data_IF_124866383923
#
_entry.id   IF_124866383923
#
_cell.length_a   1.000
_cell.length_b   1.000
_cell.length_c   1.000
_cell.angle_alpha   90.00
_cell.angle_beta   90.00
_cell.angle_gamma   90.00
#
_symmetry.space_group_name_H-M   'P 1'
#
loop_
_entity.id
_entity.type
_entity.pdbx_description
1 polymer ?
#
# COMPACT_ATOMS: atom_id res chain seq x y z
N UNK A 1 -0.62 -25.66 4.85
CA UNK A 1 -0.46 -25.06 3.39
C UNK A 1 -2.14 -25.19 3.29
N UNK A 2 -2.72 -24.16 2.51
CA UNK A 2 -3.94 -24.46 1.91
C UNK A 2 -4.42 -25.17 1.47
N UNK A 3 -5.72 -25.53 1.11
CA UNK A 3 -6.11 -26.72 -0.03
C UNK A 3 -5.97 -25.94 -0.98
N UNK A 4 -6.11 -27.01 -2.11
CA UNK A 4 -5.87 -25.83 -3.46
C UNK A 4 -7.48 -25.19 -3.89
N UNK A 5 -8.77 -26.03 -3.01
CA UNK A 5 -9.72 -25.43 -3.29
C UNK A 5 -9.91 -24.04 -2.68
N UNK A 6 -9.37 -23.68 -1.28
CA UNK A 6 -9.30 -23.00 -0.27
C UNK A 6 -8.50 -21.48 -0.84
N UNK A 7 -7.81 -21.95 -1.30
CA UNK A 7 -6.87 -21.10 -2.60
C UNK A 7 -7.61 -20.81 -3.79
N UNK A 8 -8.69 -21.36 -4.25
CA UNK A 8 -9.52 -20.86 -5.47
C UNK A 8 -10.55 -19.66 -4.68
N UNK A 9 -11.07 -20.37 -3.72
CA UNK A 9 -11.95 -19.38 -3.10
C UNK A 9 -11.58 -18.22 -2.77
N UNK A 10 -10.65 -18.45 -1.67
CA UNK A 10 -9.76 -16.82 -1.49
C UNK A 10 -9.57 -16.25 -2.90
N UNK A 11 -9.35 -16.37 -3.67
CA UNK A 11 -8.34 -16.05 -4.73
C UNK A 11 -10.10 -15.09 -5.65
N UNK A 12 -11.19 -15.89 -5.59
CA UNK A 12 -12.30 -14.85 -6.03
C UNK A 12 -12.94 -14.41 -5.36
N UNK A 13 -12.81 -14.40 -4.21
CA UNK A 13 -13.56 -13.40 -3.05
C UNK A 13 -12.56 -11.96 -3.31
N UNK A 14 -11.05 -12.75 -3.39
CA UNK A 14 -10.26 -11.57 -3.09
C UNK A 14 -10.38 -10.66 -4.39
N UNK A 15 -10.57 -11.25 -5.58
CA UNK A 15 -11.12 -10.87 -6.62
C UNK A 15 -12.37 -9.85 -6.83
N UNK A 16 -13.57 -9.99 -6.04
CA UNK A 16 -13.93 -9.54 -5.68
C UNK A 16 -14.11 -7.78 -4.93
N UNK A 17 -13.51 -8.29 -3.87
CA UNK A 17 -12.67 -7.07 -3.84
C UNK A 17 -11.82 -6.03 -3.95
N UNK A 18 -10.97 -6.82 -5.27
CA UNK A 18 -10.24 -5.65 -5.63
C UNK A 18 -11.17 -4.61 -6.64
N UNK A 19 -12.43 -5.28 -7.09
CA UNK A 19 -13.06 -4.42 -8.22
C UNK A 19 -13.68 -3.29 -7.59
N UNK A 20 -14.33 -3.99 -6.33
CA UNK A 20 -15.33 -2.83 -5.76
C UNK A 20 -14.08 -1.60 -4.87
N UNK A 21 -12.75 -2.28 -4.19
CA UNK A 21 -11.40 -1.19 -3.91
C UNK A 21 -11.20 -0.26 -4.63
N UNK A 22 -10.90 -0.61 -5.88
CA UNK A 22 -10.34 -0.03 -7.16
C UNK A 22 -11.62 0.68 -7.41
N UNK A 23 -12.78 0.62 -7.55
CA UNK A 23 -13.90 1.22 -7.60
C UNK A 23 -13.90 2.65 -6.79
N UNK A 24 -14.29 2.32 -5.57
CA UNK A 24 -14.35 3.44 -4.45
C UNK A 24 -12.88 4.40 -4.74
N UNK A 25 -11.64 3.47 -4.56
CA UNK A 25 -11.16 4.29 -4.57
C UNK A 25 -10.68 5.77 -6.32
N UNK A 26 -11.04 4.81 -7.30
CA UNK A 26 -10.91 5.75 -8.34
C UNK A 26 -11.97 6.55 -8.42
N UNK A 27 -13.04 6.43 -7.84
CA UNK A 27 -14.59 7.49 -7.70
C UNK A 27 -13.76 8.22 -6.73
N UNK A 28 -13.13 8.22 -5.83
CA UNK A 28 -12.28 9.72 -4.83
C UNK A 28 -11.28 10.19 -5.31
N UNK A 29 -10.63 9.22 -6.30
CA UNK A 29 -9.63 10.16 -7.07
C UNK A 29 -10.45 11.37 -8.53
N UNK A 30 -10.89 10.83 -9.21
CA UNK A 30 -12.16 11.72 -9.81
C UNK A 30 -12.60 13.08 -8.88
N UNK A 31 -13.50 12.51 -7.86
CA UNK A 31 -13.78 13.86 -7.36
C UNK A 31 -12.50 15.07 -6.62
N UNK A 32 -11.10 14.30 -6.33
CA UNK A 32 -10.18 14.86 -6.06
C UNK A 32 -9.53 16.04 -6.98
N UNK A 33 -9.20 15.33 -7.89
CA UNK A 33 -9.23 15.86 -9.54
C UNK A 33 -10.32 16.95 -9.74
N UNK A 34 -11.30 17.05 -9.69
CA UNK A 34 -12.77 17.71 -10.17
C UNK A 34 -12.64 18.74 -9.51
N UNK A 35 -12.10 18.60 -7.70
CA UNK A 35 -12.22 19.75 -6.94
C UNK A 35 -11.02 20.73 -7.29
N UNK A 36 -9.40 20.02 -7.61
CA UNK A 36 -8.27 20.61 -7.94
C UNK A 36 -8.16 21.02 -9.31
N UNK A 37 -9.27 20.98 -10.60
CA UNK A 37 -9.32 21.70 -11.74
C UNK A 37 -10.58 22.95 -11.38
N UNK A 38 -11.57 22.64 -10.33
CA UNK A 38 -12.76 24.13 -10.20
C UNK A 38 -11.85 25.00 -9.15
N UNK A 39 -10.72 24.57 -8.72
CA UNK A 39 -10.12 25.31 -7.87
C UNK A 39 -9.64 26.65 -8.59
N UNK A 40 -9.99 27.99 -8.46
CA UNK A 40 -9.31 29.13 -9.01
C UNK A 40 -7.89 29.18 -9.08
N UNK A 41 -7.25 28.52 -7.51
CA UNK A 41 -5.94 28.52 -7.82
C UNK A 41 -5.25 27.40 -7.98
N UNK A 42 -5.88 26.44 -8.37
CA UNK A 42 -4.91 25.14 -8.91
C UNK A 42 -4.60 24.18 -7.26
N UNK A 43 -4.49 24.53 -6.21
CA UNK A 43 -4.54 23.82 -5.22
C UNK A 43 -5.56 23.10 -5.17
N UNK A 44 -4.63 21.74 -4.45
CA UNK A 44 -5.60 20.87 -3.98
C UNK A 44 -5.62 21.25 -2.33
N UNK A 45 -6.84 21.11 -1.47
CA UNK A 45 -6.55 20.91 -0.17
C UNK A 45 -5.52 19.84 0.48
N UNK A 46 -4.75 20.05 1.72
CA UNK A 46 -3.56 19.31 1.93
C UNK A 46 -4.29 17.55 2.53
N UNK A 47 -5.75 17.71 3.15
CA UNK A 47 -6.15 16.47 3.00
C UNK A 47 -6.29 15.84 1.93
N UNK A 48 -7.07 16.50 0.49
CA UNK A 48 -7.27 16.11 -0.48
C UNK A 48 -6.33 15.56 -0.97
N UNK A 49 -5.03 16.43 -1.28
CA UNK A 49 -3.88 15.63 -1.46
C UNK A 49 -3.46 14.03 -0.94
N UNK A 50 -3.50 14.28 0.97
CA UNK A 50 -3.51 13.01 1.19
C UNK A 50 -3.91 11.56 0.86
N UNK A 51 -5.83 12.25 1.17
CA UNK A 51 -6.84 10.78 0.44
C UNK A 51 -6.24 10.50 -1.15
N UNK A 52 -5.50 11.58 -1.75
CA UNK A 52 -5.69 10.82 -3.21
C UNK A 52 -4.06 9.73 -3.13
N UNK A 53 -2.97 10.24 -2.04
CA UNK A 53 -2.11 9.55 -2.01
C UNK A 53 -2.40 7.86 -1.48
N UNK A 54 -3.57 7.96 -0.49
CA UNK A 54 -3.83 7.08 0.18
C UNK A 54 -5.04 6.05 -1.17
N UNK A 55 -5.67 6.86 -2.07
CA UNK A 55 -6.76 5.88 -3.07
C UNK A 55 -5.75 5.27 -3.96
N UNK A 56 -4.44 6.21 -4.58
CA UNK A 56 -3.79 5.23 -5.41
C UNK A 56 -2.96 4.25 -4.90
N UNK A 57 -2.04 4.51 -3.61
CA UNK A 57 -1.54 3.18 -3.05
C UNK A 57 -2.58 2.13 -2.83
N UNK A 58 -3.73 2.13 -2.34
CA UNK A 58 -4.77 1.27 -2.12
C UNK A 58 -5.22 0.53 -2.99
N UNK A 59 -5.08 1.57 -4.45
CA UNK A 59 -5.39 0.68 -5.94
C UNK A 59 -3.93 -0.55 -6.50
N UNK A 60 -3.07 0.29 -6.41
CA UNK A 60 -1.79 -0.30 -6.75
C UNK A 60 -1.77 -1.56 -5.60
N UNK A 61 -1.89 -1.11 -4.10
CA UNK A 61 -1.68 -2.46 -3.26
C UNK A 61 -2.37 -3.70 -3.91
N UNK A 62 -3.80 -3.28 -4.43
CA UNK A 62 -4.95 -4.55 -4.53
C UNK A 62 -4.60 -5.45 -6.03
N UNK A 63 -4.08 -4.68 -7.17
CA UNK A 63 -3.63 -4.82 -8.26
C UNK A 63 -2.17 -5.90 -8.15
N UNK A 64 -1.08 -5.56 -6.62
CA UNK A 64 -0.05 -5.97 -6.73
C UNK A 64 -0.46 -7.57 -6.14
N UNK A 65 -1.57 -7.28 -5.25
CA UNK A 65 -1.82 -8.48 -4.64
C UNK A 65 -2.69 -9.61 -5.30
N UNK A 66 -3.30 -9.10 -6.32
CA UNK A 66 -4.32 -10.00 -7.30
C UNK A 66 -3.14 -10.49 -8.16
N UNK A 67 -2.35 -9.73 -8.65
CA UNK A 67 -0.99 -10.49 -9.50
C UNK A 67 -0.21 -11.45 -8.67
N UNK A 68 0.15 -10.90 -7.19
CA UNK A 68 0.88 -11.94 -5.85
C UNK A 68 -0.25 -13.52 -6.59
N UNK A 69 -1.52 -13.17 -5.98
CA UNK A 69 -1.86 -14.61 -6.00
C UNK A 69 -2.01 -15.38 -6.95
N UNK A 70 -2.01 -14.48 -7.78
CA UNK A 70 -2.75 -15.52 -9.23
C UNK A 70 -1.01 -15.98 -9.97
N UNK A 71 0.01 -15.47 -9.58
CA UNK A 71 1.37 -16.08 -9.59
C UNK A 71 1.44 -16.81 -8.66
N UNK A 72 1.10 -17.54 -7.50
CA UNK A 72 0.91 -18.63 -6.48
C UNK A 72 0.31 -19.44 -7.29
N UNK A 73 -0.93 -19.15 -7.80
CA UNK A 73 -1.77 -20.13 -8.74
C UNK A 73 -1.14 -20.97 -9.91
N UNK A 74 -0.48 -20.19 -10.59
CA UNK A 74 -0.25 -20.08 -12.01
C UNK A 74 1.24 -21.14 -11.99
N UNK A 75 2.28 -20.80 -11.22
CA UNK A 75 3.69 -20.98 -11.14
C UNK A 75 4.11 -22.18 -10.03
N UNK A 76 3.60 -23.28 -10.98
CA UNK A 76 3.93 -24.66 -10.41
C UNK A 76 5.06 -25.07 -10.31
N UNK A 77 5.85 -24.27 -10.71
CA UNK A 77 7.42 -24.81 -10.88
C UNK A 77 8.47 -23.73 -10.32
N UNK A 78 8.00 -22.79 -9.19
CA UNK A 78 8.41 -21.93 -8.40
C UNK A 78 9.76 -21.22 -9.38
N UNK A 79 9.24 -21.11 -10.92
CA UNK A 79 10.10 -20.63 -12.21
C UNK A 79 10.51 -18.78 -11.72
N UNK A 80 9.31 -18.37 -11.15
CA UNK A 80 9.04 -16.93 -10.95
C UNK A 80 9.41 -16.30 -9.52
N UNK A 81 10.08 -17.11 -8.77
CA UNK A 81 10.17 -16.99 -7.47
C UNK A 81 11.08 -15.71 -7.06
N UNK A 82 11.96 -14.63 -7.98
CA UNK A 82 12.51 -13.56 -8.01
C UNK A 82 11.41 -12.59 -7.70
N UNK A 83 10.91 -12.36 -9.39
CA UNK A 83 9.65 -11.43 -9.03
C UNK A 83 8.43 -11.67 -8.03
N UNK A 84 8.63 -12.85 -7.39
CA UNK A 84 7.87 -13.63 -6.28
C UNK A 84 8.13 -12.64 -5.32
N UNK A 85 9.41 -12.55 -4.08
CA UNK A 85 10.02 -11.94 -3.80
C UNK A 85 9.70 -10.36 -3.90
N UNK A 86 9.71 -9.50 -5.17
CA UNK A 86 9.66 -8.37 -5.45
C UNK A 86 8.36 -7.61 -5.21
N UNK A 87 7.17 -8.34 -5.85
CA UNK A 87 5.56 -8.08 -5.37
C UNK A 87 5.16 -8.15 -4.31
N UNK A 88 5.99 -8.93 -3.07
CA UNK A 88 5.85 -9.16 -1.94
C UNK A 88 6.65 -8.07 -0.52
N UNK A 89 7.48 -7.76 -1.63
CA UNK A 89 8.40 -6.83 -0.73
C UNK A 89 7.44 -5.24 -1.18
N UNK A 90 6.79 -5.02 -2.82
CA UNK A 90 5.94 -3.89 -3.02
C UNK A 90 4.81 -3.76 -2.22
N UNK A 91 3.88 -5.33 -2.39
CA UNK A 91 2.80 -5.49 -1.04
C UNK A 91 2.76 -4.82 0.31
N UNK A 92 3.90 -5.35 0.89
CA UNK A 92 4.30 -4.28 2.46
C UNK A 92 4.23 -3.19 2.21
N UNK A 93 5.59 -2.69 1.20
CA UNK A 93 5.78 -1.09 1.32
C UNK A 93 4.59 -0.01 1.01
N UNK A 94 3.35 -1.24 0.34
CA UNK A 94 2.43 0.18 0.01
C UNK A 94 1.51 0.14 1.18
N UNK A 95 1.62 -1.23 1.94
CA UNK A 95 0.46 -1.16 3.29
C UNK A 95 1.50 -0.56 4.41
N UNK A 96 2.58 -0.31 4.53
CA UNK A 96 3.10 0.74 5.14
C UNK A 96 2.44 2.27 4.62
N UNK A 97 3.31 2.01 3.53
CA UNK A 97 2.81 3.74 2.58
C UNK A 97 1.19 3.77 3.17
N UNK A 98 -0.08 3.12 3.13
CA UNK A 98 -1.01 3.23 3.19
C UNK A 98 -1.46 3.80 4.89
N UNK A 99 -1.03 2.82 5.82
CA UNK A 99 -0.74 2.90 7.55
C UNK A 99 -0.03 4.36 7.42
N UNK A 100 1.20 4.60 7.21
CA UNK A 100 1.74 6.21 7.79
C UNK A 100 0.91 7.17 6.99
N UNK A 101 0.23 6.93 5.71
CA UNK A 101 -0.24 7.88 5.15
C UNK A 101 -1.68 8.24 6.08
N UNK A 102 -2.27 6.98 6.42
CA UNK A 102 -3.83 7.46 7.53
C UNK A 102 -3.48 8.14 8.68
N UNK A 103 -2.40 7.89 9.37
CA UNK A 103 -1.58 8.45 10.79
C UNK A 103 -1.93 9.58 10.63
N UNK A 104 -0.62 10.08 9.46
CA UNK A 104 -0.80 11.62 9.09
C UNK A 104 -1.98 12.62 8.78
N UNK A 105 -3.28 11.24 7.97
CA UNK A 105 -4.66 12.18 8.03
C UNK A 105 -5.16 12.18 9.21
N UNK A 106 -4.55 11.19 10.34
CA UNK A 106 -5.93 11.28 11.25
C UNK A 106 -5.03 12.34 12.03
N UNK A 107 -3.60 12.79 12.15
CA UNK A 107 -2.82 13.70 12.79
C UNK A 107 -3.57 15.07 12.32
N UNK A 108 -3.09 15.12 10.77
CA UNK A 108 -4.08 16.15 10.42
C UNK A 108 -5.20 16.72 10.58
N UNK A 109 -6.30 16.10 10.90
CA UNK A 109 -7.87 15.99 11.54
C UNK A 109 -7.65 16.47 13.10
N UNK A 110 -6.92 15.85 13.87
CA UNK A 110 -6.82 15.85 15.04
C UNK A 110 -6.45 16.69 15.25
N UNK A 111 -5.03 17.53 14.61
CA UNK A 111 -4.96 18.80 14.88
C UNK A 111 -5.41 20.24 15.11
N UNK A 112 -6.77 19.80 13.84
CA UNK A 112 -8.04 21.00 13.52
C UNK A 112 -8.85 20.92 14.60
N UNK A 113 -9.16 19.83 15.34
CA UNK A 113 -10.41 19.59 16.29
C UNK A 113 -9.93 19.54 17.59
N UNK A 114 -8.34 19.53 18.28
CA UNK A 114 -8.44 19.95 19.85
C UNK A 114 -7.53 21.09 19.78
N UNK A 115 -7.07 21.76 19.13
CA UNK A 115 -6.44 23.12 18.96
C UNK A 115 -6.56 24.02 19.72
N UNK A 116 -7.20 24.35 21.13
CA UNK A 116 -7.08 25.96 21.73
C UNK A 116 -5.93 26.55 21.74
N UNK A 117 -5.39 27.54 21.64
CA UNK A 117 -4.95 28.34 20.45
C UNK A 117 -3.14 28.24 21.31
N UNK A 118 -2.79 27.26 21.76
CA UNK A 118 -1.48 27.55 21.93
C UNK A 118 -0.50 27.97 21.25
N UNK A 119 -0.13 29.29 21.09
CA UNK A 119 0.33 29.75 20.09
C UNK A 119 1.87 28.84 19.66
N UNK A 120 2.30 28.36 20.68
CA UNK A 120 3.97 27.46 20.24
C UNK A 120 3.70 26.15 19.31
N UNK A 121 2.61 25.41 19.69
CA UNK A 121 1.81 24.43 19.09
C UNK A 121 1.73 24.22 17.43
N UNK A 122 1.15 25.67 17.50
CA UNK A 122 -0.08 25.88 16.24
C UNK A 122 1.20 26.52 15.51
N UNK A 123 2.75 26.83 15.76
CA UNK A 123 3.72 27.13 14.35
C UNK A 123 4.29 25.92 13.81
N UNK A 124 4.74 24.56 14.75
CA UNK A 124 5.30 23.66 14.11
C UNK A 124 4.50 22.84 13.63
N UNK A 125 2.63 22.78 13.95
CA UNK A 125 1.67 22.10 12.91
C UNK A 125 1.69 23.08 11.90
N UNK A 126 1.33 24.75 11.74
CA UNK A 126 1.13 24.88 10.60
C UNK A 126 2.64 24.79 9.69
N UNK A 127 3.68 24.46 9.93
CA UNK A 127 4.28 24.52 9.23
C UNK A 127 4.68 22.62 8.74
N UNK A 128 4.30 22.02 9.62
CA UNK A 128 3.88 20.50 8.97
C UNK A 128 2.62 20.19 7.80
N UNK A 129 1.59 21.00 8.17
CA UNK A 129 0.62 21.23 7.06
C UNK A 129 0.92 21.81 5.64
N UNK A 130 1.90 23.34 6.01
CA UNK A 130 2.60 23.64 4.70
C UNK A 130 3.64 23.18 4.03
N UNK A 131 3.67 21.78 4.49
CA UNK A 131 4.95 21.13 3.92
C UNK A 131 4.23 19.55 3.64
N UNK A 132 3.15 19.89 3.42
CA UNK A 132 2.43 18.21 3.10
C UNK A 132 2.92 17.40 2.30
N UNK A 133 3.13 18.11 1.10
CA UNK A 133 4.13 17.29 0.41
C UNK A 133 5.13 16.37 0.44
N UNK A 134 5.97 17.35 1.86
CA UNK A 134 7.44 16.79 1.84
C UNK A 134 6.69 15.84 2.55
N UNK A 135 6.04 15.70 3.27
CA UNK A 135 5.98 14.63 4.72
C UNK A 135 5.57 13.49 3.91
N UNK A 136 4.66 13.29 2.55
CA UNK A 136 4.31 12.17 2.21
C UNK A 136 5.38 11.68 1.50
N UNK A 137 6.04 12.24 0.68
CA UNK A 137 7.42 12.35 0.08
C UNK A 137 8.22 11.46 0.77
N UNK A 138 8.59 11.72 2.38
CA UNK A 138 9.09 11.15 3.54
C UNK A 138 9.05 9.80 3.53
N UNK A 139 7.33 9.77 3.83
CA UNK A 139 6.19 8.21 3.60
C UNK A 139 6.56 7.16 2.75
N UNK A 140 6.47 7.41 1.97
CA UNK A 140 6.65 6.94 0.40
C UNK A 140 8.21 6.05 0.75
N UNK A 141 9.20 7.25 1.13
CA UNK A 141 10.90 6.62 0.55
C UNK A 141 11.16 5.37 1.79
N UNK A 142 10.07 6.15 3.28
CA UNK A 142 10.54 5.36 4.34
C UNK A 142 9.95 3.82 4.06
N UNK A 143 8.37 4.37 3.84
CA UNK A 143 7.90 2.77 3.42
C UNK A 143 8.52 2.05 2.24
N UNK A 144 9.28 2.20 1.43
CA UNK A 144 9.90 1.77 0.64
C UNK A 144 11.21 0.83 1.53
N UNK A 145 12.18 2.20 2.15
CA UNK A 145 13.11 1.89 2.85
C UNK A 145 12.89 0.62 3.66
N UNK A 146 12.03 0.78 4.45
CA UNK A 146 12.01 0.04 5.63
C UNK A 146 11.33 -2.05 5.34
N UNK A 147 11.37 -1.92 3.82
CA UNK A 147 10.78 -3.67 3.32
C UNK A 147 11.77 -3.75 2.81
N UNK A 148 12.39 -2.97 1.70
CA UNK A 148 14.26 -3.63 1.38
C UNK A 148 14.80 -4.95 2.36
N UNK A 149 14.79 -4.23 3.27
CA UNK A 149 15.86 -5.62 4.07
C UNK A 149 14.99 -7.03 4.32
N UNK A 150 13.47 -7.05 3.96
CA UNK A 150 13.15 -8.25 3.46
C UNK A 150 12.98 -9.15 2.10
N UNK A 151 13.78 -8.24 1.52
CA UNK A 151 14.41 -9.25 0.03
C UNK A 151 15.43 -10.35 0.63
N UNK A 152 16.31 -9.31 1.70
CA UNK A 152 17.32 -10.35 2.56
C UNK A 152 16.95 -11.75 3.21
N UNK A 153 15.80 -11.84 3.86
CA UNK A 153 15.03 -12.61 4.42
C UNK A 153 14.20 -13.64 3.50
N UNK A 154 13.72 -13.44 2.79
CA UNK A 154 13.04 -13.56 1.55
C UNK A 154 13.80 -14.64 0.76
N UNK A 155 14.75 -15.50 1.20
CA UNK A 155 15.54 -16.34 -0.22
C UNK A 155 15.07 -17.46 -0.04
N UNK A 156 15.07 -17.95 -1.19
CA UNK A 156 14.91 -19.82 -1.46
C UNK A 156 15.48 -20.57 -1.39
N UNK A 157 14.54 -21.66 -0.78
CA UNK A 157 15.21 -22.91 -0.08
C UNK A 157 15.64 -24.05 -1.20
N UNK A 158 16.55 -23.89 -1.85
CA UNK A 158 16.85 -25.19 -3.14
C UNK A 158 16.50 -26.91 -2.41
N UNK A 159 14.72 -27.12 -1.69
CA UNK A 159 15.00 -28.04 -1.03
C UNK A 159 14.24 -29.02 -2.05
N UNK A 160 15.21 -30.19 -3.53
CA UNK A 160 14.56 -31.17 -4.21
C UNK A 160 13.94 -32.15 -3.60
N UNK A 161 12.57 -31.45 -3.45
CA UNK A 161 11.38 -32.71 -3.14
C UNK A 161 10.52 -32.43 -4.27
N UNK A 162 10.46 -33.56 -5.16
CA UNK A 162 9.61 -34.17 -5.89
C UNK A 162 7.76 -33.69 -5.55
N UNK A 163 6.76 -33.40 -5.46
CA UNK A 163 6.13 -33.44 -5.22
C UNK A 163 5.52 -31.51 -5.36
N UNK A 164 4.32 -31.61 -6.01
CA UNK A 164 3.52 -30.47 -6.21
C UNK A 164 3.84 -29.03 -4.79
N UNK A 165 4.98 -28.15 -5.31
CA UNK A 165 5.52 -27.56 -4.43
C UNK A 165 4.69 -26.38 -4.07
N UNK A 166 4.06 -25.93 -2.66
CA UNK A 166 3.83 -24.65 -2.72
C UNK A 166 4.72 -23.42 -3.00
N UNK A 167 4.60 -22.85 -3.46
CA UNK A 167 5.77 -21.43 -4.23
C UNK A 167 5.33 -20.01 -3.96
N UNK A 168 4.10 -20.20 -2.85
CA UNK A 168 4.09 -18.74 -1.92
C UNK A 168 4.57 -18.83 -0.67
N UNK A 169 4.92 -20.31 0.21
CA UNK A 169 4.95 -19.98 0.77
C UNK A 169 6.61 -20.01 1.65
N UNK A 170 7.01 -18.39 1.20
CA UNK A 170 8.44 -17.61 1.97
C UNK A 170 9.02 -18.30 3.06
N UNK A 171 9.36 -19.50 3.62
CA UNK A 171 9.73 -20.10 4.67
C UNK A 171 11.29 -18.78 5.15
N UNK A 172 10.77 -18.11 6.63
CA UNK A 172 12.25 -17.68 6.81
C UNK A 172 13.78 -18.96 7.12
N UNK A 173 14.61 -18.42 6.42
CA UNK A 173 15.82 -19.28 6.30
C UNK A 173 16.19 -19.11 7.77
N UNK A 174 16.73 -20.84 8.38
CA UNK A 174 17.03 -21.00 10.06
C UNK A 174 18.33 -20.79 9.82
#
# INVERSE_FOLDING_TARGET
MLSSLDKLVAWVLTGFLAILTIFFNMYLLLINQRNYRKSTKHRLNPADFIITAISLASMSLQVLTYLWQTLDVIDTVCSISIAGAILLVLIFSLKFIIFWSMAFLTFYYGTKLVVEPVHCYTRIQEAIVKHVHTALAVIVVSGFANCVPLLSVLTYYNGTTSGLSDCGSIMPTT
#
